data_IF_660221648307
#
_entry.id   IF_660221648307
#
_cell.length_a   1.000
_cell.length_b   1.000
_cell.length_c   1.000
_cell.angle_alpha   90.00
_cell.angle_beta   90.00
_cell.angle_gamma   90.00
#
_symmetry.space_group_name_H-M   'P 1'
#
loop_
_entity.id
_entity.type
_entity.pdbx_description
1 polymer ?
#
# COMPACT_ATOMS: atom_id res chain seq x y z
N UNK A 1 10.29 14.40 12.64
CA UNK A 1 10.04 13.10 12.51
C UNK A 1 10.03 13.03 11.20
N UNK A 2 11.11 11.90 10.80
CA UNK A 2 11.57 11.48 9.56
C UNK A 2 11.29 10.12 9.26
N UNK A 3 10.06 9.53 9.53
CA UNK A 3 10.07 7.73 9.21
C UNK A 3 9.80 7.68 7.66
N UNK A 4 10.57 7.99 7.35
CA UNK A 4 10.18 7.30 5.31
C UNK A 4 10.53 5.86 5.48
N UNK A 5 9.40 5.56 4.45
CA UNK A 5 9.78 4.13 3.54
C UNK A 5 10.34 3.85 2.50
N UNK A 6 11.69 3.11 3.19
CA UNK A 6 12.71 2.85 1.93
C UNK A 6 12.87 1.92 1.01
N UNK A 7 12.88 1.98 0.06
CA UNK A 7 13.19 0.72 -1.24
C UNK A 7 13.19 -0.65 -0.74
N UNK A 8 14.36 -0.80 0.17
CA UNK A 8 14.91 -1.26 0.90
C UNK A 8 13.66 -2.35 2.00
N UNK A 9 12.90 -1.43 2.40
CA UNK A 9 11.69 -1.93 3.59
C UNK A 9 11.21 -2.25 2.40
N UNK A 10 10.47 -1.65 1.58
CA UNK A 10 9.51 -2.47 0.95
C UNK A 10 9.85 -3.39 -0.11
N UNK A 11 10.95 -3.77 -0.29
CA UNK A 11 11.63 -4.77 -1.38
C UNK A 11 11.55 -6.23 0.05
N UNK A 12 11.71 -6.09 1.26
CA UNK A 12 11.67 -6.85 2.17
C UNK A 12 10.56 -7.64 2.29
N UNK A 13 9.70 -6.13 2.68
CA UNK A 13 7.38 -6.48 3.20
C UNK A 13 7.61 -7.67 1.93
N UNK A 14 7.85 -7.10 0.64
CA UNK A 14 7.53 -7.83 -0.57
C UNK A 14 7.99 -9.44 -0.97
N UNK A 15 9.29 -9.46 -0.01
CA UNK A 15 9.38 -11.15 0.07
C UNK A 15 11.14 -11.22 -0.40
N UNK A 16 11.64 -9.87 -1.21
CA UNK A 16 12.78 -9.84 -1.74
C UNK A 16 13.11 -9.60 -2.93
N UNK A 17 11.72 -8.83 -3.44
CA UNK A 17 11.72 -8.90 -4.83
C UNK A 17 12.85 -7.34 -5.31
N UNK A 18 13.49 -8.13 -6.95
CA UNK A 18 14.43 -7.44 -7.38
C UNK A 18 14.34 -6.46 -8.38
N UNK A 19 13.11 -6.18 -7.81
CA UNK A 19 12.68 -4.90 -8.79
C UNK A 19 13.67 -3.68 -8.60
N UNK A 20 14.01 -2.27 -9.59
CA UNK A 20 14.76 -1.18 -9.50
C UNK A 20 14.05 -0.83 -8.38
N UNK A 21 15.57 0.12 -7.06
CA UNK A 21 14.78 0.95 -6.19
C UNK A 21 14.17 2.18 -6.55
N UNK A 22 14.08 2.52 -8.24
CA UNK A 22 13.61 3.64 -8.72
C UNK A 22 11.81 3.28 -8.65
N UNK A 23 11.68 1.83 -9.40
CA UNK A 23 9.88 1.46 -9.35
C UNK A 23 9.55 1.29 -7.94
N UNK A 24 10.19 0.78 -6.60
CA UNK A 24 9.99 0.97 -5.55
C UNK A 24 9.83 1.79 -4.94
N UNK A 25 10.75 2.99 -5.36
CA UNK A 25 10.22 4.66 -4.80
C UNK A 25 9.35 5.26 -5.32
N UNK A 26 9.00 4.93 -6.66
CA UNK A 26 7.82 5.52 -7.27
C UNK A 26 6.26 5.07 -6.93
N UNK A 27 6.32 3.48 -6.59
CA UNK A 27 5.30 3.22 -5.26
C UNK A 27 5.53 3.96 -4.05
N UNK A 28 6.35 3.89 -3.15
CA UNK A 28 6.04 4.68 -2.49
C UNK A 28 5.82 6.08 -1.79
N UNK A 29 6.14 6.77 -2.89
CA UNK A 29 5.78 8.11 -3.28
C UNK A 29 4.36 8.34 -3.40
N UNK A 30 3.93 7.15 -4.08
CA UNK A 30 2.61 7.59 -4.38
C UNK A 30 1.43 7.17 -3.71
N UNK A 31 1.99 6.26 -2.70
CA UNK A 31 1.34 5.60 -1.25
C UNK A 31 1.25 6.55 -0.23
N UNK A 32 2.22 6.93 -0.07
CA UNK A 32 2.49 8.48 0.96
C UNK A 32 1.32 9.67 0.41
N UNK A 33 1.37 9.46 -0.99
CA UNK A 33 0.24 10.95 -1.22
C UNK A 33 -0.97 10.54 -1.16
N UNK A 34 -1.47 8.98 -0.90
CA UNK A 34 -2.82 8.19 -0.75
C UNK A 34 -3.36 8.45 0.60
N UNK A 35 -1.98 7.83 1.42
CA UNK A 35 -2.27 7.65 2.68
C UNK A 35 -2.78 9.38 3.34
N UNK A 36 -1.34 10.00 2.56
CA UNK A 36 -1.56 11.84 2.84
C UNK A 36 -2.99 12.14 3.06
N UNK A 37 -3.59 11.96 1.92
CA UNK A 37 -5.15 12.34 2.04
C UNK A 37 -5.76 11.68 3.15
N UNK A 38 -5.73 10.18 2.80
CA UNK A 38 -6.72 9.34 3.85
C UNK A 38 -6.69 10.37 5.47
N UNK A 39 -5.70 10.42 5.37
CA UNK A 39 -5.24 11.57 6.96
C UNK A 39 -6.03 12.62 7.30
N UNK A 40 -5.67 13.19 5.84
CA UNK A 40 -6.25 15.13 5.86
C UNK A 40 -7.65 14.81 5.78
N UNK A 41 -8.58 14.14 5.35
CA UNK A 41 -9.43 14.06 5.26
C UNK A 41 -10.11 13.77 6.90
N UNK A 42 -9.45 12.99 7.73
CA UNK A 42 -10.07 12.41 9.38
C UNK A 42 -10.37 13.96 10.09
N UNK A 43 -10.96 13.64 10.71
CA UNK A 43 -11.69 14.83 11.86
C UNK A 43 -10.95 14.62 13.08
N UNK A 44 -10.28 14.00 12.99
CA UNK A 44 -10.00 13.49 14.35
C UNK A 44 -8.27 14.70 14.91
N UNK A 45 -8.39 15.34 16.19
CA UNK A 45 -7.19 16.49 15.83
C UNK A 45 -5.82 15.55 16.58
N UNK A 46 -6.21 14.33 16.81
CA UNK A 46 -5.17 13.42 17.44
C UNK A 46 -4.80 12.24 15.94
N UNK A 47 -3.41 13.01 15.95
CA UNK A 47 -3.20 11.80 14.56
C UNK A 47 -2.87 10.36 14.95
N UNK A 48 -2.42 9.51 14.25
CA UNK A 48 -2.31 8.45 14.37
C UNK A 48 -0.89 8.39 14.76
N UNK A 49 -0.50 6.84 15.55
CA UNK A 49 1.05 6.95 15.96
C UNK A 49 1.67 6.70 14.51
N UNK A 50 2.95 7.34 14.14
CA UNK A 50 3.75 7.40 13.00
C UNK A 50 4.07 5.95 12.59
N UNK A 51 4.44 4.85 13.67
CA UNK A 51 5.14 3.80 13.06
C UNK A 51 3.28 2.82 12.31
N UNK A 52 2.10 3.31 12.91
CA UNK A 52 0.78 3.00 11.83
C UNK A 52 1.01 3.71 10.69
N UNK A 53 0.99 4.85 10.67
CA UNK A 53 1.37 5.54 9.30
C UNK A 53 2.35 4.71 8.63
N UNK A 54 3.50 4.63 8.68
CA UNK A 54 4.27 3.82 7.89
C UNK A 54 3.94 2.64 7.26
N UNK A 55 3.17 1.92 8.39
CA UNK A 55 2.78 0.53 8.16
C UNK A 55 1.41 0.87 6.85
N UNK A 56 0.93 1.40 7.23
CA UNK A 56 -0.21 1.87 6.22
C UNK A 56 0.26 2.25 4.58
N UNK A 57 1.18 3.34 4.87
CA UNK A 57 2.01 3.39 3.96
C UNK A 57 2.80 2.09 3.46
N UNK A 58 3.65 1.00 3.64
CA UNK A 58 3.98 0.20 3.25
C UNK A 58 3.05 -0.35 2.82
N UNK A 59 2.02 -1.07 2.92
CA UNK A 59 0.68 -1.77 2.63
C UNK A 59 0.09 -1.35 1.15
N UNK A 60 -0.18 -0.08 1.36
CA UNK A 60 -0.26 0.40 -0.04
C UNK A 60 0.67 0.36 -0.89
N UNK A 61 1.66 0.95 -0.57
CA UNK A 61 2.97 0.56 -1.97
C UNK A 61 2.95 -0.79 -1.72
N UNK A 62 2.66 -1.37 -1.35
CA UNK A 62 3.00 -2.94 -1.96
C UNK A 62 1.51 -3.70 -2.98
N UNK A 63 0.61 -2.88 -2.21
CA UNK A 63 -0.17 -3.23 -3.09
C UNK A 63 -0.57 -2.33 -4.75
N UNK A 64 0.12 -1.15 -4.76
CA UNK A 64 0.04 -0.07 -6.00
C UNK A 64 1.47 -1.18 -6.91
N UNK A 65 2.83 -1.92 -6.21
CA UNK A 65 3.62 -2.83 -6.31
C UNK A 65 2.73 -3.99 -7.24
N UNK A 66 1.86 -4.51 -6.81
CA UNK A 66 1.19 -5.76 -7.29
C UNK A 66 0.50 -5.27 -8.24
N UNK A 67 0.23 -3.87 -8.32
CA UNK A 67 -1.13 -3.43 -10.05
C UNK A 67 0.25 -3.50 -11.14
N UNK A 68 1.14 -2.76 -10.97
CA UNK A 68 1.90 -3.26 -11.81
C UNK A 68 2.51 -3.93 -12.45
N UNK A 69 2.10 -5.13 -11.56
CA UNK A 69 2.53 -6.30 -12.42
C UNK A 69 1.14 -7.55 -13.09
N UNK A 70 -0.09 -6.47 -12.73
CA UNK A 70 -1.03 -6.82 -12.96
C UNK A 70 -1.80 -6.12 -13.88
N UNK A 71 -1.52 -5.59 -14.90
CA UNK A 71 -2.41 -4.67 -15.92
C UNK A 71 -3.68 -4.47 -15.94
N UNK A 72 -4.32 -5.73 -16.12
CA UNK A 72 -5.64 -6.15 -16.32
C UNK A 72 -6.19 -6.53 -14.58
N UNK A 73 -5.48 -6.14 -13.82
CA UNK A 73 -6.30 -6.33 -12.47
C UNK A 73 -6.04 -8.21 -12.02
N UNK A 74 -5.32 -9.06 -13.19
CA UNK A 74 -5.24 -10.28 -13.30
C UNK A 74 -3.94 -10.41 -12.91
N UNK A 75 -3.47 -11.52 -11.91
CA UNK A 75 -2.11 -11.95 -11.61
C UNK A 75 -2.31 -13.17 -12.30
N UNK A 76 -1.84 -13.87 -13.59
CA UNK A 76 -1.92 -15.07 -14.18
C UNK A 76 -0.34 -15.37 -13.47
N UNK A 77 -0.46 -16.54 -12.42
CA UNK A 77 1.12 -17.21 -12.36
C UNK A 77 1.11 -18.25 -13.47
N UNK A 78 2.13 -17.82 -14.32
CA UNK A 78 2.72 -18.60 -15.85
C UNK A 78 2.67 -20.25 -15.18
N UNK A 79 1.92 -21.22 -14.57
CA UNK A 79 2.11 -22.48 -14.10
C UNK A 79 1.24 -23.06 -14.83
N UNK A 80 1.52 -24.86 -15.04
CA UNK A 80 1.47 -25.00 -16.41
C UNK A 80 -0.11 -26.04 -15.90
N UNK A 81 -0.87 -25.91 -14.82
CA UNK A 81 -1.85 -26.70 -14.30
C UNK A 81 -2.79 -26.22 -13.66
N UNK A 82 -3.60 -24.64 -14.41
CA UNK A 82 -5.30 -24.24 -14.45
C UNK A 82 -5.04 -23.69 -12.52
N UNK A 83 -4.25 -22.98 -12.33
CA UNK A 83 -4.23 -22.83 -11.22
C UNK A 83 -5.15 -20.96 -11.26
N UNK A 84 -6.45 -20.92 -11.02
CA UNK A 84 -7.46 -19.92 -11.15
C UNK A 84 -6.86 -18.31 -10.75
N UNK A 85 -6.92 -17.82 -11.74
CA UNK A 85 -6.48 -16.30 -11.60
C UNK A 85 -7.05 -15.67 -10.70
N UNK A 86 -5.83 -14.81 -9.82
CA UNK A 86 -6.25 -13.72 -8.90
C UNK A 86 -6.58 -12.30 -8.95
N UNK A 87 -7.97 -11.76 -8.82
CA UNK A 87 -8.24 -10.98 -8.73
C UNK A 87 -7.60 -10.15 -8.19
N UNK A 88 -6.78 -8.88 -7.91
CA UNK A 88 -6.03 -7.85 -7.12
C UNK A 88 -7.05 -6.71 -6.70
N UNK A 89 -6.86 -6.18 -5.76
CA UNK A 89 -8.02 -5.50 -5.38
C UNK A 89 -7.85 -4.33 -6.10
N UNK A 90 -9.41 -3.72 -6.11
CA UNK A 90 -9.71 -2.66 -7.20
C UNK A 90 -8.69 -0.89 -6.25
N UNK A 91 -9.19 -0.96 -5.12
CA UNK A 91 -8.38 0.49 -4.14
C UNK A 91 -7.04 -0.20 -3.19
N UNK A 92 -6.31 0.54 -3.46
CA UNK A 92 -4.84 0.36 -2.94
C UNK A 92 -4.68 0.69 -1.97
N UNK A 93 -5.86 1.54 -0.76
CA UNK A 93 -6.51 2.02 0.62
C UNK A 93 -7.02 0.93 1.28
N UNK A 94 -7.46 -0.01 0.59
CA UNK A 94 -8.35 -1.03 1.61
C UNK A 94 -7.84 -1.52 2.32
N UNK A 95 -6.58 -1.92 2.49
CA UNK A 95 -5.56 -2.29 3.90
C UNK A 95 -4.98 -1.09 4.69
N UNK A 96 -5.01 -0.37 4.51
CA UNK A 96 -4.28 1.37 4.85
C UNK A 96 -5.49 1.82 5.94
N UNK A 97 -6.48 1.93 4.59
CA UNK A 97 -7.97 1.75 5.92
C UNK A 97 -8.36 1.23 6.79
N UNK A 98 -8.88 0.04 6.65
CA UNK A 98 -8.50 -0.83 8.17
C UNK A 98 -7.82 -0.43 8.77
N UNK A 99 -5.95 -0.64 9.01
CA UNK A 99 -4.86 -0.80 9.71
C UNK A 99 -5.62 0.93 10.56
N UNK A 100 -5.78 2.03 9.93
CA UNK A 100 -6.19 3.24 10.46
C UNK A 100 -7.23 3.78 10.58
N UNK A 101 -8.13 2.70 10.21
CA UNK A 101 -9.71 2.49 10.94
C UNK A 101 -10.05 3.27 12.83
N UNK A 102 -9.11 2.73 13.24
CA UNK A 102 -9.32 3.06 14.70
C UNK A 102 -8.96 4.46 15.06
N UNK A 103 -8.41 5.00 14.31
CA UNK A 103 -7.71 6.84 14.65
C UNK A 103 -8.30 7.22 13.18
N UNK A 104 -9.19 7.43 12.49
CA UNK A 104 -9.34 8.24 11.68
C UNK A 104 -10.87 8.80 11.46
N UNK A 105 -12.02 8.03 13.10
CA UNK A 105 -13.55 8.14 12.96
C UNK A 105 -14.01 8.86 11.69
N UNK A 106 -13.84 8.09 10.98
CA UNK A 106 -14.75 8.54 9.24
C UNK A 106 -16.24 9.13 9.65
N UNK A 107 -16.16 10.07 8.65
CA UNK A 107 -17.73 10.55 8.62
C UNK A 107 -18.56 9.50 7.74
N UNK A 108 -19.22 8.28 8.13
CA UNK A 108 -20.07 7.96 7.53
C UNK A 108 -21.26 9.33 6.95
N UNK A 109 -21.11 9.57 5.98
CA UNK A 109 -22.33 10.45 5.13
C UNK A 109 -23.16 9.51 4.64
#
# INVERSE_FOLDING_TARGET
MNLKVEPAELSEYLGGTSSSSQTLEACISEAESLVGVLLQDSRESTPPPEAIVKRAVLDTAADLYARKSAPNGVKAFADLDGTSPIRLRLDPLAQARATLAPFLKMVVA
#
